data_IF_353110996549
#
_entry.id   IF_353110996549
#
_cell.length_a   1.000
_cell.length_b   1.000
_cell.length_c   1.000
_cell.angle_alpha   90.00
_cell.angle_beta   90.00
_cell.angle_gamma   90.00
#
_symmetry.space_group_name_H-M   'P 1'
#
loop_
_entity.id
_entity.type
_entity.pdbx_description
1 polymer ?
#
# COMPACT_ATOMS: atom_id res chain seq x y z
N UNK A 1 -38.64 17.29 -49.11
CA UNK A 1 -38.62 16.27 -48.87
C UNK A 1 -37.26 16.33 -47.32
N UNK A 2 -37.53 16.84 -45.95
CA UNK A 2 -36.77 18.41 -45.51
C UNK A 2 -36.17 17.05 -44.44
N UNK A 3 -35.05 17.01 -44.39
CA UNK A 3 -34.23 16.08 -43.53
C UNK A 3 -34.50 16.35 -41.19
N UNK A 4 -34.14 14.96 -41.15
CA UNK A 4 -34.06 15.17 -39.86
C UNK A 4 -33.21 13.84 -39.20
N UNK A 5 -31.36 14.49 -38.81
CA UNK A 5 -31.35 13.53 -38.55
C UNK A 5 -30.78 13.47 -37.37
N UNK A 6 -31.64 12.93 -36.40
CA UNK A 6 -31.99 12.95 -35.06
C UNK A 6 -30.21 12.19 -34.91
N UNK A 7 -29.11 13.29 -34.24
CA UNK A 7 -27.86 12.82 -33.77
C UNK A 7 -28.32 13.28 -31.97
N UNK A 8 -28.52 11.29 -31.73
CA UNK A 8 -28.19 11.03 -30.16
C UNK A 8 -26.99 11.12 -29.94
N UNK A 9 -26.80 12.22 -29.18
CA UNK A 9 -25.88 12.48 -28.35
C UNK A 9 -25.43 11.45 -27.28
N UNK A 10 -24.53 10.79 -27.44
CA UNK A 10 -24.34 10.05 -26.26
C UNK A 10 -23.42 10.75 -24.97
N UNK A 11 -24.12 11.52 -24.05
CA UNK A 11 -23.68 11.73 -22.78
C UNK A 11 -22.79 11.01 -22.33
N UNK A 12 -21.85 10.26 -22.04
CA UNK A 12 -21.16 9.70 -21.35
C UNK A 12 -20.60 10.10 -20.01
N UNK A 13 -21.78 10.32 -18.63
CA UNK A 13 -21.70 10.72 -17.31
C UNK A 13 -20.06 10.31 -17.21
N UNK A 14 -18.79 10.28 -17.66
CA UNK A 14 -17.92 10.35 -16.71
C UNK A 14 -18.40 11.11 -15.05
N UNK A 15 -17.99 9.75 -14.38
CA UNK A 15 -18.58 10.10 -12.89
C UNK A 15 -16.93 10.31 -12.64
N UNK A 16 -16.22 11.33 -12.54
CA UNK A 16 -14.92 11.98 -11.93
C UNK A 16 -15.26 11.12 -10.55
N UNK A 17 -13.44 11.09 -10.00
CA UNK A 17 -13.32 10.11 -8.36
C UNK A 17 -13.19 11.34 -7.99
N UNK A 18 -13.84 11.65 -6.56
CA UNK A 18 -13.79 12.65 -5.42
C UNK A 18 -12.47 12.99 -4.88
N UNK A 19 -12.37 14.21 -4.79
CA UNK A 19 -10.64 14.80 -4.76
C UNK A 19 -10.90 14.26 -3.43
N UNK A 20 -9.49 14.36 -2.53
CA UNK A 20 -9.57 13.86 -1.27
C UNK A 20 -9.97 15.00 -0.26
N UNK A 21 -10.29 16.05 -0.79
CA UNK A 21 -11.10 17.16 0.30
C UNK A 21 -12.98 17.12 0.00
N UNK A 22 -13.28 16.38 -1.18
CA UNK A 22 -14.61 16.17 -1.14
C UNK A 22 -14.85 14.70 -0.13
N UNK A 23 -13.88 14.12 -0.56
CA UNK A 23 -13.95 12.89 0.63
C UNK A 23 -14.14 13.01 1.99
N UNK A 24 -13.60 13.44 2.15
CA UNK A 24 -13.28 14.62 3.26
C UNK A 24 -14.41 15.38 4.09
N UNK A 25 -14.94 16.03 3.03
CA UNK A 25 -15.71 17.24 2.97
C UNK A 25 -17.57 16.40 3.48
N UNK A 26 -17.73 14.93 2.70
CA UNK A 26 -18.43 14.35 3.50
C UNK A 26 -18.91 13.29 4.18
N UNK A 27 -17.34 13.98 5.17
CA UNK A 27 -17.61 13.84 6.74
C UNK A 27 -17.36 14.39 7.03
N UNK A 28 -18.22 15.75 7.07
CA UNK A 28 -18.48 16.67 7.95
C UNK A 28 -17.41 17.65 8.38
N UNK A 29 -15.92 17.49 7.72
CA UNK A 29 -14.91 18.58 7.85
C UNK A 29 -14.48 19.46 7.48
N UNK A 30 -15.41 20.51 6.43
CA UNK A 30 -15.70 21.30 6.43
C UNK A 30 -13.96 22.19 5.31
N UNK A 31 -13.56 21.87 5.00
CA UNK A 31 -11.92 21.69 4.33
C UNK A 31 -12.55 22.35 2.90
N UNK A 32 -11.29 23.52 3.12
CA UNK A 32 -11.25 23.89 1.61
C UNK A 32 -10.62 23.67 0.43
N UNK A 33 -11.42 23.22 -0.77
CA UNK A 33 -10.30 22.92 -1.89
C UNK A 33 -9.01 22.97 -2.10
N UNK A 34 -8.69 24.19 -2.10
CA UNK A 34 -7.11 24.69 -1.86
C UNK A 34 -6.26 23.58 -1.27
N UNK A 35 -7.28 23.02 -0.27
CA UNK A 35 -6.04 21.82 0.65
C UNK A 35 -6.13 20.61 0.09
N UNK A 36 -6.27 20.06 -1.07
CA UNK A 36 -6.16 19.01 -2.01
C UNK A 36 -4.28 18.65 -2.27
N UNK A 37 -3.80 17.39 -1.48
CA UNK A 37 -2.45 17.26 -1.46
C UNK A 37 -2.38 17.12 -3.10
N UNK A 38 -1.22 17.59 -3.39
CA UNK A 38 -0.65 17.49 -4.94
C UNK A 38 -0.35 16.24 -5.15
N UNK A 39 -0.61 14.81 -4.16
CA UNK A 39 -0.82 13.57 -5.00
C UNK A 39 -0.87 12.64 -3.66
N UNK A 40 -2.12 11.73 -3.73
CA UNK A 40 -2.43 11.09 -2.80
C UNK A 40 -2.84 9.33 -3.31
N UNK A 41 -2.60 8.68 -2.42
CA UNK A 41 -2.66 7.50 -2.82
C UNK A 41 -3.48 6.19 -1.70
N UNK A 42 -4.29 5.47 -1.35
CA UNK A 42 -4.62 4.30 -0.43
C UNK A 42 -4.44 2.90 -0.96
N UNK A 43 -3.38 2.25 -0.28
CA UNK A 43 -3.63 1.15 -0.29
C UNK A 43 -3.65 0.27 0.60
N UNK A 44 -3.47 -1.52 0.29
CA UNK A 44 -3.18 -2.44 1.25
C UNK A 44 -1.99 -2.82 1.47
N UNK A 45 -1.58 -3.55 2.42
CA UNK A 45 -0.15 -3.68 2.76
C UNK A 45 0.35 -5.11 1.60
N UNK A 46 -0.53 -5.28 0.75
CA UNK A 46 -0.45 -6.55 -0.71
C UNK A 46 -0.33 -5.11 -1.81
N UNK A 47 -0.89 -4.23 -2.10
CA UNK A 47 -0.13 -3.41 -2.81
C UNK A 47 -1.58 -3.12 -3.69
N UNK A 48 -2.89 -3.46 -3.31
CA UNK A 48 -4.19 -3.30 -4.09
C UNK A 48 -4.36 -1.69 -3.89
N UNK A 49 -4.19 -1.16 -4.95
CA UNK A 49 -4.98 0.58 -4.70
C UNK A 49 -6.79 0.42 -4.54
N UNK A 50 -7.15 1.37 -3.51
CA UNK A 50 -8.03 1.27 -2.89
C UNK A 50 -8.64 3.08 -3.09
N UNK A 51 -7.75 3.65 -3.57
CA UNK A 51 -7.82 5.07 -3.79
C UNK A 51 -6.59 5.71 -4.12
N UNK A 52 -7.05 6.65 -5.52
CA UNK A 52 -5.94 7.26 -5.98
C UNK A 52 -6.31 8.62 -6.57
N UNK A 53 -5.14 9.61 -6.12
CA UNK A 53 -5.81 11.14 -6.70
C UNK A 53 -4.15 11.45 -7.03
N UNK A 54 -4.34 11.94 -8.64
CA UNK A 54 -2.63 12.35 -8.86
C UNK A 54 -1.19 11.21 -8.48
N UNK A 55 -1.58 10.18 -8.32
CA UNK A 55 -0.68 9.37 -7.63
C UNK A 55 0.85 9.51 -7.83
N UNK A 56 1.17 9.39 -9.19
CA UNK A 56 2.58 9.22 -9.86
C UNK A 56 3.25 10.52 -10.05
N UNK A 57 2.43 11.80 -9.90
CA UNK A 57 2.87 13.17 -9.57
C UNK A 57 4.24 13.39 -8.77
N UNK A 58 5.14 14.01 -9.62
CA UNK A 58 6.56 14.21 -8.78
C UNK A 58 6.10 15.51 -7.43
N UNK A 59 6.52 14.81 -6.28
CA UNK A 59 6.26 15.77 -5.03
C UNK A 59 7.94 15.26 -4.09
N UNK A 60 7.57 16.22 -3.00
CA UNK A 60 8.75 16.88 -1.92
C UNK A 60 8.42 15.62 -0.96
N UNK A 61 9.04 14.57 -0.55
CA UNK A 61 8.98 13.51 0.31
C UNK A 61 9.41 14.26 1.75
N UNK A 62 10.08 15.02 1.75
CA UNK A 62 10.42 16.08 2.84
C UNK A 62 10.96 14.66 4.06
N UNK A 63 10.66 14.68 5.07
CA UNK A 63 11.20 14.29 6.35
C UNK A 63 9.89 12.60 6.43
N UNK A 64 9.43 11.97 5.19
CA UNK A 64 8.80 11.05 4.76
C UNK A 64 10.13 9.90 4.38
N UNK A 65 10.97 10.72 3.88
CA UNK A 65 12.08 9.73 3.13
C UNK A 65 12.79 9.00 4.35
N UNK A 66 12.68 9.26 5.73
CA UNK A 66 12.94 8.70 7.07
C UNK A 66 12.39 6.97 7.25
N UNK A 67 11.76 7.13 6.41
CA UNK A 67 11.19 5.63 6.18
C UNK A 67 12.01 4.93 5.02
N UNK A 68 12.49 5.35 4.08
CA UNK A 68 13.50 4.62 3.48
C UNK A 68 14.51 4.26 4.25
N UNK A 69 15.23 5.35 5.15
CA UNK A 69 16.66 5.06 5.82
C UNK A 69 16.06 4.43 6.96
N UNK A 70 14.88 3.78 7.03
CA UNK A 70 14.51 2.94 8.43
C UNK A 70 14.50 1.55 7.71
N UNK A 71 14.02 1.63 6.20
CA UNK A 71 14.40 0.26 5.77
C UNK A 71 15.54 -0.49 5.59
N UNK A 72 16.44 0.29 5.12
CA UNK A 72 18.05 0.44 4.98
C UNK A 72 18.79 -0.15 6.33
N UNK A 73 18.20 0.79 7.31
CA UNK A 73 19.01 0.19 8.62
C UNK A 73 18.03 -1.15 8.75
N UNK A 74 16.76 -1.28 9.38
CA UNK A 74 16.29 -2.53 9.38
C UNK A 74 16.81 -4.11 8.67
N UNK A 75 17.10 -3.73 7.03
CA UNK A 75 17.68 -4.66 6.82
C UNK A 75 19.13 -4.85 7.21
N UNK A 76 20.00 -3.97 7.64
CA UNK A 76 21.43 -4.32 8.41
C UNK A 76 21.07 -5.01 9.47
N UNK A 77 20.12 -4.93 10.41
CA UNK A 77 19.73 -5.44 11.55
C UNK A 77 19.51 -6.85 11.24
N UNK A 78 18.23 -6.60 10.23
CA UNK A 78 17.90 -8.41 9.68
C UNK A 78 19.24 -9.57 9.28
N UNK A 79 20.37 -8.78 8.82
CA UNK A 79 21.10 -9.41 8.03
C UNK A 79 22.57 -9.11 9.49
N UNK A 80 21.90 -8.78 10.87
CA UNK A 80 23.48 -9.02 11.94
C UNK A 80 24.32 -8.12 11.63
N UNK A 81 24.45 -6.96 10.92
CA UNK A 81 25.32 -6.46 10.55
C UNK A 81 25.61 -5.14 11.21
N UNK A 82 24.39 -4.78 12.34
CA UNK A 82 24.40 -3.83 13.43
C UNK A 82 23.27 -4.15 14.31
N UNK A 83 23.03 -3.61 15.24
CA UNK A 83 22.24 -3.97 16.62
C UNK A 83 21.10 -3.03 16.93
N UNK A 84 19.94 -3.14 17.46
CA UNK A 84 19.17 -2.19 17.80
C UNK A 84 20.16 -1.65 19.47
N UNK A 85 20.63 -2.81 19.67
CA UNK A 85 21.12 -2.33 20.63
C UNK A 85 22.88 -1.39 20.84
N UNK A 86 23.20 -1.92 19.60
CA UNK A 86 24.62 -0.72 19.20
C UNK A 86 24.91 0.44 19.77
N UNK A 87 25.87 0.99 20.25
CA UNK A 87 25.75 2.47 20.95
C UNK A 87 26.54 3.25 20.06
N UNK A 88 26.07 4.34 20.16
CA UNK A 88 26.66 5.62 19.32
C UNK A 88 27.19 6.51 20.11
N UNK A 89 28.26 7.09 20.42
CA UNK A 89 28.55 8.07 20.92
C UNK A 89 28.87 8.96 20.44
N UNK A 90 27.68 10.49 21.13
CA UNK A 90 27.64 11.45 20.79
C UNK A 90 29.15 12.43 20.46
N UNK A 91 30.00 12.86 19.50
CA UNK A 91 30.61 13.66 18.80
C UNK A 91 30.54 15.19 19.01
N UNK A 92 31.50 15.90 18.83
CA UNK A 92 30.92 17.44 19.01
C UNK A 92 30.71 18.00 17.61
N UNK A 93 30.92 17.12 16.68
CA UNK A 93 30.73 17.43 15.24
C UNK A 93 28.95 16.78 15.53
N UNK A 94 28.74 16.04 15.90
CA UNK A 94 26.99 15.05 16.18
C UNK A 94 26.28 16.34 17.04
N UNK A 95 26.52 17.07 17.86
CA UNK A 95 25.76 17.94 18.81
C UNK A 95 26.12 19.39 18.03
N UNK A 96 27.19 19.42 17.47
CA UNK A 96 26.84 20.89 15.96
C UNK A 96 25.34 20.92 14.58
N UNK A 97 25.54 19.22 14.58
CA UNK A 97 24.66 18.78 13.72
C UNK A 97 23.19 18.86 14.22
N UNK A 98 23.15 18.90 15.35
CA UNK A 98 22.00 18.15 16.00
C UNK A 98 21.49 20.57 16.54
N UNK A 99 22.20 21.31 16.35
CA UNK A 99 21.77 22.29 16.99
C UNK A 99 21.75 23.44 14.85
N UNK A 100 22.05 22.48 14.00
CA UNK A 100 21.43 23.73 12.59
C UNK A 100 20.09 24.18 13.20
N UNK A 101 20.12 25.37 12.63
CA UNK A 101 18.42 26.17 12.72
C UNK A 101 17.76 25.81 11.44
N UNK A 102 16.31 26.14 11.77
CA UNK A 102 15.65 25.90 10.65
C UNK A 102 14.88 24.24 10.38
N UNK A 103 15.54 23.73 11.10
CA UNK A 103 15.54 21.96 10.92
C UNK A 103 15.04 21.22 12.14
N UNK A 104 14.25 20.34 11.92
CA UNK A 104 13.45 19.54 13.34
C UNK A 104 14.28 18.44 13.44
N UNK A 105 14.88 18.85 14.96
CA UNK A 105 15.64 18.12 15.33
C UNK A 105 15.66 17.68 17.13
N UNK A 106 16.18 16.66 17.52
CA UNK A 106 16.29 16.24 18.83
C UNK A 106 17.50 17.10 19.35
N UNK A 107 17.73 17.42 20.48
CA UNK A 107 19.49 17.65 21.03
C UNK A 107 20.08 16.87 20.86
N UNK A 108 21.39 16.88 20.67
CA UNK A 108 22.76 15.55 21.18
C UNK A 108 23.69 16.80 21.80
N UNK A 109 23.88 15.74 23.24
CA UNK A 109 25.20 16.56 23.76
C UNK A 109 26.55 15.69 23.59
N UNK A 110 27.19 16.13 23.36
CA UNK A 110 28.98 15.54 23.27
C UNK A 110 29.49 14.50 24.68
N UNK A 111 29.40 13.57 24.42
CA UNK A 111 29.55 12.71 25.59
C UNK A 111 28.86 11.87 25.62
N UNK A 112 27.63 12.26 25.95
CA UNK A 112 25.89 11.58 25.42
C UNK A 112 26.43 9.65 24.49
N UNK A 113 25.54 8.95 24.83
CA UNK A 113 25.72 7.81 24.27
C UNK A 113 23.89 7.28 23.69
N UNK A 114 23.82 6.91 22.49
CA UNK A 114 22.32 6.84 22.73
C UNK A 114 22.36 5.29 21.67
N UNK A 115 21.49 4.41 22.12
CA UNK A 115 21.35 2.82 21.24
C UNK A 115 21.10 3.56 19.91
N UNK A 116 21.13 2.60 19.05
CA UNK A 116 20.85 2.61 17.44
C UNK A 116 19.41 2.50 17.29
N UNK A 117 18.35 2.15 17.79
CA UNK A 117 16.86 1.84 18.85
C UNK A 117 16.86 3.48 19.07
N UNK A 118 17.15 4.17 19.85
CA UNK A 118 17.00 5.58 20.31
C UNK A 118 16.84 6.05 19.75
N UNK A 119 18.00 6.50 18.55
CA UNK A 119 17.98 7.26 17.35
C UNK A 119 17.22 7.14 16.86
N UNK A 120 16.78 6.00 16.26
CA UNK A 120 15.44 5.39 15.27
C UNK A 120 14.41 6.32 15.70
N UNK A 121 14.42 5.86 17.29
CA UNK A 121 12.88 7.04 18.15
C UNK A 121 12.96 8.22 17.95
N UNK A 122 14.08 8.73 17.95
CA UNK A 122 13.97 10.10 17.81
C UNK A 122 13.70 10.91 16.16
N UNK A 123 14.49 10.01 15.14
CA UNK A 123 13.87 9.70 13.49
C UNK A 123 12.08 9.37 13.38
N UNK A 124 11.63 9.26 14.78
CA UNK A 124 10.25 8.74 14.07
C UNK A 124 9.66 9.78 14.51
N UNK A 125 9.73 9.96 16.29
CA UNK A 125 8.68 10.79 16.87
C UNK A 125 9.01 11.99 16.43
N UNK A 126 10.26 13.04 17.01
CA UNK A 126 10.64 14.34 16.59
C UNK A 126 11.10 14.41 15.08
N UNK A 127 10.68 13.51 14.27
CA UNK A 127 11.34 13.36 12.69
C UNK A 127 12.70 14.33 12.78
N UNK A 128 13.38 13.54 13.82
CA UNK A 128 15.16 14.55 13.79
C UNK A 128 15.84 13.91 13.01
N UNK A 129 16.40 15.59 12.18
CA UNK A 129 17.22 15.42 10.82
C UNK A 129 18.55 14.73 11.46
N UNK A 130 19.12 15.35 12.39
CA UNK A 130 20.51 15.17 13.06
C UNK A 130 20.69 13.48 13.71
N UNK A 131 19.66 12.78 14.03
CA UNK A 131 19.56 11.51 14.48
C UNK A 131 19.56 10.76 13.36
N UNK A 132 18.87 10.97 12.32
CA UNK A 132 19.03 10.41 11.17
C UNK A 132 20.39 10.46 10.48
N UNK A 133 20.65 11.81 10.46
CA UNK A 133 22.35 11.34 9.54
C UNK A 133 23.79 11.11 10.26
N UNK A 134 23.41 10.89 11.91
CA UNK A 134 24.41 9.99 12.55
C UNK A 134 24.04 9.03 12.40
N UNK A 135 23.08 8.07 12.20
CA UNK A 135 22.94 6.85 12.14
C UNK A 135 23.58 6.78 10.81
N UNK A 136 23.03 6.81 9.82
CA UNK A 136 23.62 6.66 8.61
C UNK A 136 25.19 7.06 8.40
N UNK A 137 25.75 7.87 8.60
CA UNK A 137 26.99 8.23 9.39
C UNK A 137 28.14 7.02 9.95
N UNK A 138 27.21 6.52 11.37
CA UNK A 138 27.88 5.51 11.85
C UNK A 138 28.00 4.30 11.39
N UNK A 139 26.36 3.89 10.78
CA UNK A 139 26.60 2.59 10.06
C UNK A 139 27.42 2.69 8.68
N UNK A 140 27.63 3.45 8.02
CA UNK A 140 28.36 3.18 6.63
C UNK A 140 29.95 3.96 6.51
N UNK A 141 29.72 4.56 7.45
CA UNK A 141 31.14 5.73 7.91
C UNK A 141 31.12 6.67 7.41
N UNK A 142 30.06 7.17 5.69
CA UNK A 142 29.96 7.81 5.12
C UNK A 142 28.31 8.51 4.75
N UNK A 143 28.14 9.48 4.72
CA UNK A 143 26.50 9.90 4.10
C UNK A 143 26.42 9.44 3.06
N UNK A 144 27.29 9.88 1.86
CA UNK A 144 27.22 9.47 0.70
C UNK A 144 26.70 7.79 0.26
N UNK A 145 27.34 7.30 1.07
CA UNK A 145 27.20 5.86 0.77
C UNK A 145 26.49 5.29 1.61
N UNK A 146 25.48 5.63 2.55
CA UNK A 146 24.13 5.39 2.98
C UNK A 146 23.07 5.97 2.01
N UNK A 147 23.35 7.16 1.18
CA UNK A 147 22.87 7.59 0.31
C UNK A 147 22.66 6.82 -0.85
N UNK A 148 23.11 6.62 -1.19
CA UNK A 148 23.89 5.39 -2.68
C UNK A 148 22.66 4.03 -2.24
N UNK A 149 23.34 3.83 -1.31
CA UNK A 149 22.10 2.46 -0.66
C UNK A 149 20.27 2.53 -0.34
N UNK A 150 19.76 3.84 -0.38
CA UNK A 150 18.42 4.57 -0.17
C UNK A 150 18.55 4.29 -2.13
N UNK A 151 19.04 4.85 -3.26
CA UNK A 151 18.66 5.08 -3.92
C UNK A 151 18.80 3.92 -4.74
N UNK A 152 19.63 2.80 -4.75
CA UNK A 152 19.63 1.36 -5.08
C UNK A 152 18.33 0.34 -4.45
N UNK A 153 18.13 0.60 -3.19
CA UNK A 153 17.26 -0.33 -2.90
C UNK A 153 15.51 0.65 -3.39
N UNK A 154 15.57 1.74 -3.44
CA UNK A 154 14.66 3.00 -4.44
C UNK A 154 14.61 1.74 -5.99
N UNK A 155 15.66 1.58 -6.08
CA UNK A 155 15.61 1.26 -7.51
C UNK A 155 14.56 -0.43 -7.38
N UNK A 156 15.75 -1.10 -6.47
CA UNK A 156 15.61 -2.76 -6.46
C UNK A 156 13.74 -2.81 -5.70
N UNK A 157 13.41 -1.84 -5.52
CA UNK A 157 11.77 -1.76 -4.84
C UNK A 157 11.32 -1.99 -6.56
N UNK A 158 11.17 -0.77 -7.44
CA UNK A 158 10.71 -0.69 -8.71
C UNK A 158 10.18 1.35 -8.02
N UNK A 159 10.82 1.85 -7.48
CA UNK A 159 10.34 3.24 -7.12
C UNK A 159 10.96 4.21 -8.46
N UNK A 160 10.46 3.99 -9.46
CA UNK A 160 11.29 4.52 -11.09
C UNK A 160 11.28 5.65 -10.91
N UNK A 161 10.16 7.03 -9.91
CA UNK A 161 10.31 8.12 -10.16
C UNK A 161 10.83 9.20 -8.58
N UNK A 162 11.69 7.99 -8.10
CA UNK A 162 11.92 8.68 -6.23
C UNK A 162 13.34 8.87 -6.66
N UNK A 163 14.35 9.79 -6.27
CA UNK A 163 15.91 9.94 -6.11
C UNK A 163 15.73 11.13 -4.91
N UNK A 164 16.84 10.01 -3.63
CA UNK A 164 16.82 11.05 -2.51
C UNK A 164 18.52 11.85 -2.34
N UNK A 165 18.33 12.45 -1.72
CA UNK A 165 19.89 13.48 -1.75
C UNK A 165 20.54 13.39 -0.55
N UNK A 166 19.16 12.73 0.73
CA UNK A 166 20.10 12.66 1.44
C UNK A 166 19.49 11.56 2.49
N UNK A 167 20.20 10.96 3.83
CA UNK A 167 19.17 10.09 4.49
C UNK A 167 17.44 10.79 5.19
N UNK A 168 17.78 11.76 5.47
CA UNK A 168 16.39 13.04 6.42
C UNK A 168 15.60 13.11 5.20
N UNK A 169 15.67 13.57 4.03
CA UNK A 169 14.51 14.48 3.30
C UNK A 169 14.61 16.03 3.36
N UNK A 170 15.97 16.15 4.29
CA UNK A 170 15.87 18.12 4.81
C UNK A 170 16.44 18.19 3.17
N UNK A 171 16.34 20.16 2.94
CA UNK A 171 17.45 20.72 2.05
C UNK A 171 18.89 20.37 2.07
N UNK A 172 19.63 19.93 1.12
CA UNK A 172 20.64 20.01 1.42
C UNK A 172 21.64 21.53 1.46
N UNK A 173 20.59 22.59 1.03
CA UNK A 173 21.30 23.84 1.41
C UNK A 173 21.25 24.02 3.01
N UNK A 174 20.48 23.45 3.72
CA UNK A 174 20.11 23.57 5.45
C UNK A 174 21.03 22.77 6.17
N UNK A 175 21.27 21.72 5.78
CA UNK A 175 21.89 20.92 5.99
C UNK A 175 23.54 20.93 6.34
N UNK A 176 23.82 21.83 5.76
CA UNK A 176 25.56 21.98 5.35
C UNK A 176 25.89 22.59 6.75
N UNK A 177 27.35 22.10 7.19
CA UNK A 177 28.08 21.91 6.21
C UNK A 177 28.07 19.79 6.08
N UNK A 178 26.86 19.21 6.43
CA UNK A 178 26.95 17.70 6.73
C UNK A 178 25.74 17.57 5.67
N UNK A 179 25.78 18.01 4.31
CA UNK A 179 25.21 17.37 3.32
C UNK A 179 26.45 15.62 2.57
N UNK A 180 25.54 15.19 2.02
CA UNK A 180 26.17 13.96 1.75
C UNK A 180 27.38 14.58 -0.08
N UNK A 181 28.74 14.47 0.35
CA UNK A 181 29.23 15.18 -0.11
C UNK A 181 29.26 14.96 -1.77
N UNK A 182 28.72 13.97 -1.99
CA UNK A 182 28.42 13.31 -3.54
C UNK A 182 27.59 13.92 -4.11
N UNK A 183 26.08 14.09 -3.11
CA UNK A 183 25.31 14.91 -3.51
C UNK A 183 24.96 16.20 -3.25
N UNK A 184 26.16 16.88 -2.75
CA UNK A 184 26.39 18.69 -2.34
C UNK A 184 25.80 19.64 -3.43
N UNK A 185 25.12 19.46 -4.97
CA UNK A 185 24.96 19.97 -5.54
C UNK A 185 23.57 19.96 -6.49
N UNK A 186 23.11 18.59 -5.02
CA UNK A 186 21.48 18.83 -5.35
C UNK A 186 20.72 19.44 -4.09
N UNK A 187 19.62 19.49 -4.15
CA UNK A 187 18.92 20.30 -3.55
C UNK A 187 17.65 20.20 -2.84
N UNK A 188 17.07 19.53 -3.04
CA UNK A 188 15.87 18.09 -2.62
C UNK A 188 15.72 16.72 -3.22
N UNK A 189 15.33 15.77 -2.60
CA UNK A 189 14.69 14.74 -2.69
C UNK A 189 13.70 14.77 -3.58
N UNK A 190 13.20 13.95 -4.35
CA UNK A 190 11.74 13.44 -4.87
C UNK A 190 11.24 12.53 -4.99
N UNK A 191 9.89 11.92 -4.44
CA UNK A 191 9.10 10.71 -5.07
C UNK A 191 7.57 11.19 -5.65
N UNK A 192 7.22 9.45 -5.79
CA UNK A 192 5.39 9.98 -5.54
C UNK A 192 4.71 9.58 -4.76
N UNK A 193 3.34 9.33 -4.38
CA UNK A 193 2.55 8.93 -3.92
C UNK A 193 2.71 7.67 -3.88
N UNK A 194 2.50 7.25 -5.46
CA UNK A 194 2.57 5.41 -5.97
C UNK A 194 3.98 5.20 -4.98
N UNK A 195 5.15 5.62 -5.72
CA UNK A 195 6.44 4.97 -5.26
C UNK A 195 6.55 4.87 -3.48
N UNK A 196 5.94 6.18 -3.06
CA UNK A 196 6.20 6.16 -1.42
C UNK A 196 5.07 4.67 -1.08
N UNK A 197 3.63 4.61 -1.49
CA UNK A 197 3.14 3.25 -1.46
C UNK A 197 4.00 1.82 -1.27
N UNK A 198 4.73 2.15 -2.17
CA UNK A 198 6.07 0.90 -2.62
C UNK A 198 6.35 0.33 -1.76
N UNK A 199 7.21 1.56 -0.79
CA UNK A 199 8.25 1.48 0.10
C UNK A 199 7.53 1.12 1.52
N UNK A 200 6.27 1.60 1.83
CA UNK A 200 5.36 1.88 2.99
C UNK A 200 4.77 0.58 2.98
N UNK A 201 4.41 -0.17 2.17
CA UNK A 201 4.07 -1.57 1.89
C UNK A 201 5.05 -2.32 2.07
N UNK A 202 5.85 -2.19 1.23
CA UNK A 202 7.63 -3.79 1.26
C UNK A 202 7.97 -3.30 3.14
N UNK A 203 8.25 -2.49 3.77
CA UNK A 203 8.85 -1.97 4.92
C UNK A 203 7.89 -2.24 6.05
N UNK A 204 6.64 -2.02 5.78
CA UNK A 204 5.40 -2.84 6.53
C UNK A 204 5.31 -4.27 6.84
N UNK A 205 5.39 -4.96 5.80
CA UNK A 205 5.57 -6.58 5.32
C UNK A 205 7.05 -7.49 6.19
N UNK A 206 7.72 -6.87 5.43
CA UNK A 206 9.52 -7.09 5.50
C UNK A 206 9.53 -6.81 7.17
N UNK A 207 9.34 -5.71 8.02
CA UNK A 207 9.43 -5.53 8.98
C UNK A 207 8.98 -4.89 10.20
N UNK A 208 7.55 -5.55 10.57
CA UNK A 208 6.54 -5.38 10.65
C UNK A 208 6.54 -4.66 12.64
N UNK A 209 7.91 -4.90 13.07
CA UNK A 209 7.97 -4.63 14.31
C UNK A 209 7.91 -3.06 14.41
N UNK A 210 8.17 -2.02 13.02
CA UNK A 210 8.84 -0.63 13.15
C UNK A 210 7.80 -0.31 14.07
N UNK A 211 6.28 -0.78 13.68
CA UNK A 211 4.86 -0.02 14.34
C UNK A 211 5.29 -0.08 15.86
N UNK A 212 6.15 -0.79 16.78
CA UNK A 212 6.12 -0.49 17.90
C UNK A 212 7.18 0.70 18.07
N UNK A 213 7.85 1.29 17.01
CA UNK A 213 8.47 2.86 17.24
C UNK A 213 7.45 3.67 16.87
N UNK A 214 6.84 3.73 15.35
CA UNK A 214 6.01 4.41 14.55
C UNK A 214 4.76 4.36 15.83
N UNK A 215 4.26 3.51 16.33
CA UNK A 215 3.16 3.96 17.01
C UNK A 215 3.24 4.77 18.70
N UNK A 216 4.18 4.77 19.11
CA UNK A 216 4.62 5.64 20.36
C UNK A 216 4.05 6.78 20.44
N UNK A 217 3.46 7.74 21.06
CA UNK A 217 3.15 8.79 21.43
C UNK A 217 4.14 10.33 21.89
N UNK A 218 5.18 9.33 23.33
CA UNK A 218 5.88 10.06 24.08
C UNK A 218 6.72 8.68 23.87
N UNK A 219 8.19 9.31 23.80
CA UNK A 219 9.42 8.64 24.63
C UNK A 219 9.90 9.81 25.76
N UNK A 220 11.21 9.08 26.36
CA UNK A 220 12.10 10.17 27.15
C UNK A 220 13.53 9.76 26.85
N UNK A 221 14.25 10.31 26.66
CA UNK A 221 15.78 10.00 26.67
C UNK A 221 16.92 11.22 27.27
N UNK A 222 17.39 10.89 28.22
CA UNK A 222 18.16 12.08 29.42
C UNK A 222 17.33 13.37 29.50
N UNK A 223 16.46 12.70 30.05
CA UNK A 223 15.43 13.87 30.54
C UNK A 223 14.68 14.77 29.74
N UNK A 224 14.35 14.19 28.46
CA UNK A 224 14.11 15.06 27.55
C UNK A 224 13.04 14.48 26.38
N UNK A 225 12.05 14.92 26.86
CA UNK A 225 10.91 14.37 25.87
C UNK A 225 10.89 14.11 24.46
N UNK A 226 10.60 12.85 23.63
CA UNK A 226 10.17 12.94 22.23
C UNK A 226 8.29 13.06 22.30
N UNK A 227 8.02 13.73 20.97
CA UNK A 227 6.60 13.57 20.77
C UNK A 227 6.46 12.93 19.36
N UNK A 228 5.71 12.25 19.02
CA UNK A 228 4.94 11.71 17.88
C UNK A 228 4.67 13.13 17.04
N UNK A 229 4.90 13.47 15.70
CA UNK A 229 4.23 14.43 15.03
C UNK A 229 3.12 13.47 14.48
N UNK A 230 2.62 12.72 14.01
CA UNK A 230 1.54 11.92 13.82
C UNK A 230 0.51 12.57 14.75
N UNK A 231 -0.63 13.56 14.29
CA UNK A 231 -1.58 13.98 15.45
C UNK A 231 -3.16 12.61 14.64
N UNK A 232 -2.57 11.75 14.04
CA UNK A 232 -3.56 10.28 14.08
C UNK A 232 -3.84 9.71 14.84
N UNK A 233 -2.52 9.34 15.49
CA UNK A 233 -2.68 8.42 16.73
C UNK A 233 -3.52 8.27 17.88
N UNK A 234 -3.89 7.48 18.15
CA UNK A 234 -5.69 7.08 18.97
C UNK A 234 -5.53 8.42 19.88
N UNK A 235 -4.66 8.24 20.75
CA UNK A 235 -4.82 9.45 22.28
C UNK A 235 -4.03 10.96 21.64
N UNK A 236 -4.06 11.11 20.29
CA UNK A 236 -3.22 12.56 20.11
C UNK A 236 -4.57 13.61 19.07
N UNK A 237 -4.34 14.50 19.29
CA UNK A 237 -5.60 16.01 18.72
C UNK A 237 -6.66 15.30 17.62
N UNK A 238 -5.85 14.76 16.59
CA UNK A 238 -6.81 14.07 15.27
C UNK A 238 -6.95 11.99 15.67
N UNK A 239 -7.00 11.89 16.98
CA UNK A 239 -6.57 10.46 16.83
C UNK A 239 -7.88 9.48 16.35
N UNK A 240 -7.26 8.85 15.76
CA UNK A 240 -7.97 7.32 15.09
C UNK A 240 -7.33 6.17 15.20
N UNK A 241 -8.56 5.54 16.01
CA UNK A 241 -8.48 4.55 17.24
C UNK A 241 -7.25 3.01 16.33
N UNK A 242 -7.93 3.21 15.05
CA UNK A 242 -6.93 2.19 14.28
C UNK A 242 -5.74 2.40 13.57
N UNK A 243 -5.09 3.66 13.97
CA UNK A 243 -3.59 4.30 13.58
C UNK A 243 -2.79 4.00 14.30
N UNK A 244 -1.53 3.18 14.06
CA UNK A 244 0.14 2.48 14.70
C UNK A 244 1.24 2.97 13.48
N UNK A 245 0.95 4.55 12.71
CA UNK A 245 1.78 4.62 11.96
C UNK A 245 1.53 5.85 10.99
N UNK A 246 2.74 5.92 10.14
CA UNK A 246 4.17 6.02 10.11
C UNK A 246 4.79 7.27 10.42
N UNK A 247 4.80 8.21 9.59
CA UNK A 247 5.62 9.12 9.31
C UNK A 247 4.89 10.58 8.69
N UNK A 248 5.27 11.37 9.24
CA UNK A 248 5.34 12.90 9.00
C UNK A 248 6.26 13.09 7.48
N UNK A 249 5.80 14.21 7.25
CA UNK A 249 6.49 15.29 6.68
C UNK A 249 6.31 16.76 6.48
N UNK A 250 7.24 18.02 6.41
CA UNK A 250 6.91 19.11 5.96
C UNK A 250 8.21 19.63 5.68
N UNK A 251 8.17 20.34 4.65
CA UNK A 251 8.78 21.90 3.82
C UNK A 251 8.02 22.24 3.15
N UNK A 252 8.89 23.54 2.63
CA UNK A 252 8.50 24.71 1.86
C UNK A 252 7.27 23.93 1.27
N UNK A 253 7.23 23.00 0.41
CA UNK A 253 6.25 22.26 -0.44
C UNK A 253 4.68 21.94 0.31
N UNK A 254 5.29 22.03 1.37
CA UNK A 254 3.61 21.81 2.04
C UNK A 254 4.11 20.68 3.11
N UNK A 255 2.70 20.01 2.95
CA UNK A 255 2.59 19.17 4.41
C UNK A 255 2.27 17.38 3.83
N UNK A 256 3.20 16.64 4.49
CA UNK A 256 2.66 15.27 3.90
C UNK A 256 2.45 14.40 5.20
N UNK A 257 1.91 13.07 4.75
CA UNK A 257 1.64 12.02 5.98
C UNK A 257 1.78 10.50 4.89
N UNK A 258 2.57 10.04 5.27
CA UNK A 258 2.63 8.47 5.29
C UNK A 258 1.75 7.87 6.56
N UNK A 259 0.34 7.30 6.56
CA UNK A 259 -0.59 6.82 7.75
C UNK A 259 -0.81 5.26 7.39
N UNK A 260 -0.50 4.36 8.59
CA UNK A 260 -0.67 3.29 7.86
C UNK A 260 -2.09 2.64 9.54
N UNK A 261 -3.04 2.07 9.11
CA UNK A 261 -4.04 1.46 10.08
C UNK A 261 -4.65 -0.08 9.76
N UNK A 262 -5.06 -0.56 11.02
CA UNK A 262 -5.57 -1.62 10.96
C UNK A 262 -7.27 -1.71 11.32
N UNK A 263 -7.69 -2.16 10.29
CA UNK A 263 -9.10 -2.46 11.13
C UNK A 263 -9.16 -3.97 10.62
N UNK A 264 -10.09 -4.79 11.67
CA UNK A 264 -9.70 -6.07 12.12
C UNK A 264 -8.86 -6.76 11.12
N UNK A 265 -8.86 -6.97 10.09
CA UNK A 265 -7.66 -8.31 9.39
C UNK A 265 -7.59 -7.25 7.84
N UNK A 266 -7.92 -6.18 7.63
CA UNK A 266 -7.83 -5.32 6.60
C UNK A 266 -6.56 -4.00 7.39
N UNK A 267 -5.45 -4.21 6.85
CA UNK A 267 -4.69 -2.92 6.68
C UNK A 267 -4.59 -2.15 5.64
N UNK A 268 -4.55 -0.75 5.97
CA UNK A 268 -4.58 0.32 4.67
C UNK A 268 -3.41 1.13 5.22
N UNK A 269 -2.85 1.76 3.97
CA UNK A 269 -1.41 2.69 4.33
C UNK A 269 -1.91 3.49 3.37
N UNK A 270 -2.17 4.66 3.92
CA UNK A 270 -2.31 6.04 3.02
C UNK A 270 -1.55 7.20 3.07
N UNK A 271 -0.74 7.31 1.96
CA UNK A 271 0.09 8.10 1.68
C UNK A 271 -0.24 9.59 0.97
N UNK A 272 -0.14 11.05 1.15
CA UNK A 272 -0.19 12.00 0.48
C UNK A 272 0.56 12.98 0.88
N UNK A 273 0.94 13.80 -0.31
CA UNK A 273 2.18 14.68 0.14
C UNK A 273 1.41 15.92 -0.46
N UNK A 274 2.35 17.50 -0.55
CA UNK A 274 2.32 18.66 -0.46
C UNK A 274 1.05 19.20 -0.86
N UNK A 275 0.39 19.00 0.76
CA UNK A 275 -0.33 19.50 1.01
C UNK A 275 -0.09 21.47 1.62
N UNK A 276 -0.27 22.21 0.74
CA UNK A 276 -0.28 24.22 0.79
C UNK A 276 -1.14 24.80 1.06
N UNK A 277 -0.94 25.52 1.83
CA UNK A 277 0.48 26.07 1.76
C UNK A 277 1.34 26.36 2.90
N UNK A 278 2.65 26.23 2.96
CA UNK A 278 3.92 26.50 4.19
C UNK A 278 4.22 27.74 4.05
N UNK A 279 4.02 28.42 5.53
CA UNK A 279 3.68 27.82 6.71
C UNK A 279 1.90 27.86 6.97
N UNK A 280 1.73 26.83 7.39
CA UNK A 280 -0.14 27.37 7.71
C UNK A 280 -0.16 26.04 8.64
N UNK A 281 -1.07 26.42 10.05
CA UNK A 281 -1.49 25.65 10.97
C UNK A 281 -2.76 24.96 10.50
N UNK A 282 -3.93 25.50 9.73
CA UNK A 282 -5.11 24.91 8.65
C UNK A 282 -4.37 23.87 7.90
N UNK A 283 -3.13 23.62 7.00
CA UNK A 283 -2.38 23.11 6.19
C UNK A 283 -2.02 21.88 7.06
N UNK A 284 -1.58 22.16 8.12
CA UNK A 284 -1.26 21.25 9.03
C UNK A 284 -1.78 20.38 9.19
N UNK A 285 -3.21 20.86 9.82
CA UNK A 285 -4.18 19.74 10.39
C UNK A 285 -5.15 18.99 9.12
N UNK A 286 -5.12 19.67 8.19
CA UNK A 286 -5.78 19.38 7.30
C UNK A 286 -4.77 17.74 6.58
N UNK A 287 -3.64 17.83 6.77
CA UNK A 287 -2.97 16.17 6.48
C UNK A 287 -3.83 15.33 7.14
N UNK A 288 -4.06 15.60 8.20
CA UNK A 288 -4.04 14.56 8.73
C UNK A 288 -5.92 14.28 9.28
N UNK A 289 -6.78 15.48 8.84
CA UNK A 289 -7.87 15.38 8.16
C UNK A 289 -8.46 14.45 7.10
N UNK A 290 -7.28 15.00 6.27
CA UNK A 290 -7.45 14.23 5.02
C UNK A 290 -7.34 12.36 5.08
N UNK A 291 -5.79 12.19 5.59
CA UNK A 291 -5.64 11.20 6.12
C UNK A 291 -6.64 10.18 6.62
N UNK A 292 -7.10 10.43 7.42
CA UNK A 292 -8.15 10.12 8.13
C UNK A 292 -9.27 9.70 7.59
N UNK A 293 -9.89 10.90 6.91
CA UNK A 293 -11.43 10.61 5.89
C UNK A 293 -10.74 9.34 4.53
N UNK A 294 -9.74 9.89 4.00
CA UNK A 294 -9.55 8.52 3.06
C UNK A 294 -9.13 7.31 3.58
N UNK A 295 -8.79 6.86 4.58
CA UNK A 295 -8.24 5.79 5.76
C UNK A 295 -9.99 5.14 5.65
N UNK A 296 -10.62 5.55 6.14
CA UNK A 296 -11.93 5.93 6.93
C UNK A 296 -13.12 5.50 5.66
N UNK A 297 -12.59 6.10 4.37
CA UNK A 297 -13.79 5.95 3.32
C UNK A 297 -12.85 4.39 2.78
N UNK A 298 -11.80 3.66 3.21
CA UNK A 298 -11.29 2.82 2.86
C UNK A 298 -12.01 1.66 3.30
N UNK A 299 -11.84 1.43 4.64
CA UNK A 299 -12.79 0.82 5.69
C UNK A 299 -14.27 0.95 5.58
N UNK A 300 -15.10 1.85 5.08
CA UNK A 300 -16.13 1.95 4.53
C UNK A 300 -16.80 0.56 3.35
N UNK A 301 -15.55 0.79 2.21
CA UNK A 301 -15.94 0.27 1.50
C UNK A 301 -15.49 -0.92 1.16
N UNK A 302 -14.93 -1.34 1.77
CA UNK A 302 -13.58 -3.00 1.20
C UNK A 302 -13.33 -3.20 2.70
N UNK A 303 -13.25 -4.72 3.10
CA UNK A 303 -12.87 -6.00 3.90
C UNK A 303 -12.26 -6.86 3.56
N UNK A 304 -11.23 -7.60 4.76
CA UNK A 304 -10.24 -7.97 3.92
C UNK A 304 -11.20 -9.39 4.74
N UNK A 305 -11.48 -10.48 3.86
CA UNK A 305 -12.48 -11.67 4.68
C UNK A 305 -11.59 -12.66 3.51
N UNK A 306 -12.15 -14.28 4.38
CA UNK A 306 -12.44 -15.38 3.52
C UNK A 306 -13.27 -15.05 2.36
N UNK A 307 -12.88 -15.62 1.10
CA UNK A 307 -14.29 -15.50 -0.05
C UNK A 307 -14.46 -16.66 -0.22
N UNK A 308 -13.87 -17.88 -0.22
CA UNK A 308 -13.72 -18.67 -0.62
C UNK A 308 -13.77 -20.36 0.13
N UNK A 309 -13.87 -21.04 0.98
CA UNK A 309 -13.08 -22.31 1.51
C UNK A 309 -12.69 -23.04 0.76
N UNK A 310 -11.66 -23.71 1.15
CA UNK A 310 -11.00 -25.11 0.29
C UNK A 310 -12.31 -26.28 0.24
N UNK A 311 -12.40 -27.27 -0.42
CA UNK A 311 -13.21 -27.86 -1.03
C UNK A 311 -14.03 -27.74 -2.16
N UNK A 312 -14.93 -28.56 -2.56
CA UNK A 312 -15.89 -28.44 -3.64
C UNK A 312 -16.85 -27.28 -3.81
N UNK A 313 -16.70 -26.66 -4.56
CA UNK A 313 -17.50 -25.84 -5.24
C UNK A 313 -17.99 -25.81 -6.06
N UNK A 314 -19.56 -24.76 -6.71
CA UNK A 314 -19.60 -24.81 -8.33
C UNK A 314 -18.89 -23.52 -8.14
N UNK A 315 -18.51 -23.49 -9.69
CA UNK A 315 -18.42 -21.80 -9.86
C UNK A 315 -18.31 -21.96 -11.25
N UNK A 316 -18.99 -20.47 -11.65
CA UNK A 316 -19.41 -20.56 -13.74
C UNK A 316 -20.09 -21.93 -13.96
N UNK A 317 -21.26 -22.68 -12.95
CA UNK A 317 -21.65 -23.53 -12.99
C UNK A 317 -21.15 -24.72 -13.77
N UNK A 318 -19.56 -25.11 -13.18
CA UNK A 318 -18.62 -26.14 -13.37
C UNK A 318 -18.17 -26.32 -11.78
N UNK A 319 -17.66 -28.07 -11.13
CA UNK A 319 -17.72 -27.67 -10.27
C UNK A 319 -16.15 -28.11 -10.23
N UNK A 320 -15.18 -27.29 -9.29
CA UNK A 320 -13.98 -27.30 -8.68
C UNK A 320 -14.10 -27.53 -7.56
N UNK A 321 -12.69 -28.40 -7.10
CA UNK A 321 -12.34 -28.70 -5.79
C UNK A 321 -11.03 -27.27 -5.39
N UNK A 322 -11.37 -26.39 -4.66
CA UNK A 322 -10.23 -25.46 -4.49
C UNK A 322 -9.81 -25.88 -3.33
N UNK A 323 -8.34 -25.84 -3.33
CA UNK A 323 -7.90 -26.72 -2.76
C UNK A 323 -6.42 -26.11 -1.34
N UNK A 324 -7.21 -24.25 -1.05
CA UNK A 324 -6.65 -23.78 -0.30
C UNK A 324 -7.92 -22.68 0.26
N UNK A 325 -7.91 -22.25 1.49
CA UNK A 325 -8.88 -21.24 1.45
C UNK A 325 -8.06 -19.99 0.65
N UNK A 326 -9.16 -19.04 0.12
CA UNK A 326 -8.73 -17.68 -0.50
C UNK A 326 -9.41 -16.85 0.24
N UNK A 327 -8.01 -15.76 1.04
CA UNK A 327 -8.50 -14.69 1.47
C UNK A 327 -8.44 -13.30 -0.20
N UNK A 328 -9.03 -12.38 0.22
CA UNK A 328 -8.84 -11.18 -0.41
C UNK A 328 -9.44 -10.41 0.36
N UNK A 329 -9.07 -8.54 -0.16
CA UNK A 329 -9.54 -7.81 -0.16
C UNK A 329 -10.82 -7.45 -1.17
N UNK A 330 -12.15 -7.21 -0.59
CA UNK A 330 -13.12 -6.87 -1.30
C UNK A 330 -13.61 -6.42 -1.11
N UNK A 331 -15.02 -5.62 -2.05
CA UNK A 331 -15.88 -4.34 -1.83
C UNK A 331 -16.94 -5.18 -1.03
N UNK A 332 -17.39 -4.37 0.16
CA UNK A 332 -18.06 -5.03 1.08
C UNK A 332 -19.46 -5.13 0.57
N UNK A 333 -20.19 -4.14 -0.75
CA UNK A 333 -21.08 -5.08 -1.26
C UNK A 333 -20.92 -6.01 -2.26
N UNK A 334 -21.22 -6.91 -1.87
CA UNK A 334 -20.82 -8.44 -2.89
C UNK A 334 -21.42 -8.18 -4.15
N UNK A 335 -22.31 -7.42 -4.92
CA UNK A 335 -22.51 -7.61 -6.18
C UNK A 335 -21.70 -7.16 -7.32
N UNK A 336 -20.32 -6.19 -6.46
CA UNK A 336 -18.84 -5.54 -7.10
C UNK A 336 -18.17 -6.32 -7.34
N UNK A 337 -18.37 -7.37 -7.41
CA UNK A 337 -17.40 -8.95 -7.12
C UNK A 337 -17.60 -10.09 -8.09
N UNK A 338 -16.77 -10.54 -8.23
CA UNK A 338 -17.13 -12.44 -9.30
C UNK A 338 -16.06 -13.27 -8.51
N UNK A 339 -16.13 -14.44 -8.75
CA UNK A 339 -15.21 -15.31 -8.74
C UNK A 339 -14.81 -15.47 -10.04
N UNK A 340 -13.54 -15.50 -10.12
CA UNK A 340 -12.82 -16.10 -11.78
C UNK A 340 -11.48 -17.30 -11.65
N UNK A 341 -11.72 -18.03 -12.63
CA UNK A 341 -10.95 -19.20 -13.04
C UNK A 341 -10.08 -18.19 -13.84
N UNK A 342 -8.63 -18.57 -14.00
CA UNK A 342 -7.85 -18.56 -15.36
C UNK A 342 -7.90 -19.87 -15.86
N UNK A 343 -6.67 -19.77 -17.06
CA UNK A 343 -6.71 -20.74 -18.14
C UNK A 343 -5.46 -21.89 -16.90
N UNK A 344 -4.76 -20.94 -16.20
CA UNK A 344 -3.95 -21.89 -15.37
C UNK A 344 -4.24 -22.48 -14.15
N UNK A 345 -5.81 -22.49 -14.21
CA UNK A 345 -6.68 -23.14 -13.20
C UNK A 345 -6.14 -22.03 -11.68
N UNK A 346 -6.30 -21.21 -11.81
CA UNK A 346 -6.02 -20.46 -10.71
C UNK A 346 -7.30 -19.18 -10.09
N UNK A 347 -7.72 -19.55 -9.59
CA UNK A 347 -9.25 -18.85 -8.89
C UNK A 347 -8.59 -17.93 -8.25
N UNK A 348 -9.49 -16.86 -8.83
CA UNK A 348 -9.26 -15.46 -7.97
C UNK A 348 -10.64 -14.66 -8.16
N UNK A 349 -10.58 -13.16 -7.20
CA UNK A 349 -11.34 -12.39 -7.21
C UNK A 349 -11.50 -11.18 -8.33
N UNK A 350 -11.86 -11.32 -8.77
CA UNK A 350 -12.39 -10.31 -10.27
C UNK A 350 -13.32 -8.73 -9.71
N UNK A 351 -12.25 -7.54 -9.97
CA UNK A 351 -13.55 -6.34 -9.91
C UNK A 351 -12.44 -4.88 -10.59
N UNK A 352 -12.79 -4.59 -10.84
CA UNK A 352 -11.79 -3.11 -11.17
C UNK A 352 -10.94 -2.81 -10.16
N UNK A 353 -9.73 -2.95 -10.35
CA UNK A 353 -9.01 -3.04 -8.87
C UNK A 353 -7.18 -2.72 -10.14
N UNK A 354 -6.58 -1.82 -9.00
CA UNK A 354 -5.43 -1.97 -9.57
C UNK A 354 -4.17 -2.27 -8.80
N UNK A 355 -2.83 -2.71 -8.87
CA UNK A 355 -2.21 -3.12 -7.61
C UNK A 355 -1.01 -2.38 -7.79
N UNK A 356 -0.03 -2.00 -6.80
CA UNK A 356 1.59 -0.84 -6.75
C UNK A 356 2.15 -2.26 -7.94
N UNK A 357 3.59 -1.45 -8.17
CA UNK A 357 4.39 -2.29 -9.18
C UNK A 357 4.84 -3.61 -7.87
N UNK A 358 5.20 -4.99 -8.81
CA UNK A 358 5.16 -5.85 -8.35
C UNK A 358 4.54 -7.10 -7.34
N UNK A 359 3.30 -6.35 -7.65
CA UNK A 359 2.02 -7.13 -6.55
C UNK A 359 1.33 -7.69 -7.07
N UNK A 360 0.31 -8.70 -7.22
CA UNK A 360 -0.74 -9.45 -8.21
C UNK A 360 -1.46 -9.55 -7.21
N UNK A 361 -2.84 -10.23 -7.97
CA UNK A 361 -3.92 -10.48 -7.31
C UNK A 361 -3.76 -11.69 -6.60
N UNK A 362 -4.34 -11.57 -5.42
CA UNK A 362 -4.55 -13.06 -4.54
C UNK A 362 -5.22 -14.49 -5.69
N UNK A 363 -4.60 -15.32 -6.17
CA UNK A 363 -4.89 -16.48 -6.01
C UNK A 363 -5.14 -17.99 -5.40
N UNK A 364 -5.32 -18.84 -5.69
CA UNK A 364 -5.37 -20.12 -5.03
C UNK A 364 -5.86 -21.07 -6.15
N UNK A 365 -5.10 -22.78 -6.59
CA UNK A 365 -5.27 -23.42 -7.14
C UNK A 365 -6.73 -24.02 -6.64
N UNK A 366 -7.51 -24.55 -8.04
CA UNK A 366 -8.44 -25.08 -8.13
C UNK A 366 -8.18 -26.59 -9.21
N UNK A 367 -8.62 -27.29 -8.85
CA UNK A 367 -9.25 -28.46 -10.05
C UNK A 367 -10.64 -29.18 -10.41
N UNK A 368 -11.29 -29.21 -11.79
CA UNK A 368 -12.49 -29.74 -12.15
C UNK A 368 -12.98 -30.75 -11.33
N UNK A 369 -13.63 -30.72 -10.77
CA UNK A 369 -14.10 -32.38 -9.60
C UNK A 369 -14.79 -33.25 -11.07
N UNK A 370 -14.31 -33.81 -11.89
CA UNK A 370 -15.04 -35.00 -12.64
C UNK A 370 -15.87 -35.86 -12.02
N UNK A 371 -17.16 -35.06 -12.37
CA UNK A 371 -17.94 -36.72 -11.50
C UNK A 371 -18.09 -37.69 -12.35
N UNK A 372 -17.50 -38.72 -11.99
CA UNK A 372 -17.24 -39.95 -12.75
C UNK A 372 -18.71 -40.51 -13.34
N UNK A 373 -19.84 -40.80 -11.98
CA UNK A 373 -20.83 -41.14 -11.89
C UNK A 373 -21.78 -40.69 -12.86
N UNK A 374 -21.62 -38.93 -13.27
CA UNK A 374 -22.86 -38.15 -14.09
C UNK A 374 -22.31 -38.82 -16.06
N UNK A 375 -21.17 -39.16 -15.93
CA UNK A 375 -20.21 -39.23 -16.80
C UNK A 375 -20.61 -40.68 -17.47
N UNK A 376 -20.91 -41.62 -16.34
CA UNK A 376 -21.03 -42.90 -16.51
C UNK A 376 -22.67 -42.82 -16.98
N UNK A 377 -23.48 -42.33 -16.04
CA UNK A 377 -24.81 -42.51 -16.11
C UNK A 377 -25.52 -42.03 -17.50
N UNK A 378 -24.32 -41.03 -18.41
CA UNK A 378 -24.71 -40.62 -19.34
C UNK A 378 -24.29 -41.65 -20.83
N UNK A 379 -23.09 -42.16 -20.10
CA UNK A 379 -22.55 -43.27 -21.47
C UNK A 379 -23.95 -44.62 -21.53
N UNK A 380 -23.83 -45.00 -19.96
CA UNK A 380 -25.40 -45.76 -19.22
C UNK A 380 -26.80 -45.51 -20.56
N UNK A 381 -27.06 -43.97 -20.51
CA UNK A 381 -28.17 -43.83 -20.86
C UNK A 381 -27.70 -43.85 -22.47
N UNK A 382 -26.67 -43.66 -22.86
CA UNK A 382 -26.84 -43.40 -24.32
C UNK A 382 -26.64 -44.94 -25.04
N UNK A 383 -25.63 -46.14 -24.38
CA UNK A 383 -26.09 -47.06 -24.69
C UNK A 383 -27.63 -47.69 -24.56
N UNK A 384 -28.01 -47.70 -23.55
CA UNK A 384 -30.16 -48.13 -23.48
C UNK A 384 -30.38 -47.50 -24.90
N UNK A 385 -30.04 -46.35 -24.98
CA UNK A 385 -30.50 -45.70 -26.42
C UNK A 385 -30.36 -46.42 -27.34
N UNK A 386 -29.00 -46.79 -27.70
CA UNK A 386 -28.84 -47.24 -28.78
C UNK A 386 -28.83 -48.82 -29.05
N UNK A 387 -29.59 -49.12 -28.19
CA UNK A 387 -30.00 -50.94 -27.68
C UNK A 387 -31.76 -50.80 -28.45
N UNK A 388 -32.05 -49.87 -27.42
CA UNK A 388 -33.27 -49.35 -28.11
C UNK A 388 -33.84 -49.42 -29.48
N UNK A 389 -33.22 -48.28 -30.14
CA UNK A 389 -33.29 -48.14 -31.53
C UNK A 389 -33.08 -49.40 -32.38
N UNK A 390 -32.22 -50.22 -32.06
CA UNK A 390 -31.94 -51.43 -32.63
C UNK A 390 -32.96 -52.23 -32.46
N UNK A 391 -33.11 -52.37 -31.12
CA UNK A 391 -34.65 -53.52 -31.35
C UNK A 391 -35.56 -53.12 -32.23
N UNK A 392 -35.91 -51.52 -32.19
CA UNK A 392 -36.89 -51.10 -32.98
C UNK A 392 -37.09 -51.62 -34.79
N UNK A 393 -35.58 -51.06 -35.03
CA UNK A 393 -35.28 -51.68 -36.39
C UNK A 393 -35.28 -52.99 -36.48
N UNK A 394 -35.06 -53.87 -36.04
CA UNK A 394 -34.80 -55.56 -36.41
C UNK A 394 -36.54 -55.40 -35.88
N UNK A 395 -37.38 -55.24 -35.41
CA UNK A 395 -38.97 -55.07 -35.32
C UNK A 395 -39.29 -54.78 -36.74
N UNK A 396 -38.73 -53.79 -37.10
CA UNK A 396 -39.36 -52.85 -38.65
C UNK A 396 -39.14 -53.84 -39.40
N UNK A 397 -37.80 -54.79 -39.69
CA UNK A 397 -37.72 -55.12 -40.69
C UNK A 397 -38.18 -56.22 -40.63
N UNK A 398 -38.50 -57.07 -39.28
CA UNK A 398 -39.28 -58.53 -39.05
C UNK A 398 -40.62 -58.50 -39.87
N UNK A 399 -41.03 -57.44 -39.32
CA UNK A 399 -42.99 -56.56 -39.71
C UNK A 399 -42.93 -56.85 -41.33
N UNK A 400 -41.93 -55.61 -41.86
CA UNK A 400 -41.60 -55.68 -43.60
C UNK A 400 -41.03 -57.02 -43.83
N UNK A 401 -40.49 -57.74 -43.52
CA UNK A 401 -40.10 -59.06 -44.19
C UNK A 401 -41.75 -60.08 -43.86
N UNK A 402 -42.15 -60.14 -43.16
CA UNK A 402 -43.37 -60.46 -42.79
C UNK A 402 -44.30 -59.94 -44.04
N UNK A 403 -44.67 -58.90 -44.40
CA UNK A 403 -45.69 -58.12 -45.09
C UNK A 403 -45.31 -58.58 -46.49
N UNK A 404 -44.14 -58.54 -46.53
CA UNK A 404 -43.47 -59.21 -48.22
C UNK A 404 -43.21 -60.82 -48.90
N UNK A 405 -42.94 -61.60 -47.64
CA UNK A 405 -43.09 -62.86 -47.92
C UNK A 405 -44.69 -63.92 -47.78
N UNK A 406 -45.74 -62.54 -47.79
CA UNK A 406 -46.53 -63.67 -47.90
C UNK A 406 -47.26 -63.24 -49.62
N UNK A 407 -46.18 -63.28 -50.48
CA UNK A 407 -46.63 -63.05 -52.29
C UNK A 407 -46.02 -64.55 -53.00
#
# INVERSE_FOLDING_TARGET
MLISLFCCSFFTNTTYALTPVEITNNSKAQLDEGLNPRGAVVTTTNGQILYKYHKDKKVDPASTTKLMTMLVIYDDINHSKVSLKDKVKISERYQKMSQLPNLTTFPLKKGQTYTIEQLLKQAALNSSNAATLVLAEHIDGDISKFTDRMNREAQLLGMNQTHFTNPSGANNKIIKPYEPKKYKDETSSYTTANDMAILTNHLLRKYPNILKMTQLETDTQYNQQLHNTNLSLPHQSLGMKNVDGLKTGTSKEGYNLALTAKKDQLRVNTNLFNIQPYPSEKAKFARHKVANALTQNAFKNYTYRKVISKGAHQIDGKTYNVKEDLYDVVPKDNSKYELKISEKNQLSVKYNRQFTKGEHIPSVKVEPKFNFLSVLFQITLAIVGIILVSVIVIIAIKVYIKKYSKN
#
